data_IF_359543404656
#
_entry.id   IF_359543404656
#
_cell.length_a   1.000
_cell.length_b   1.000
_cell.length_c   1.000
_cell.angle_alpha   90.00
_cell.angle_beta   90.00
_cell.angle_gamma   90.00
#
_symmetry.space_group_name_H-M   'P 1'
#
loop_
_entity.id
_entity.type
_entity.pdbx_description
1 polymer ?
#
# COMPACT_ATOMS: atom_id res chain seq x y z
N UNK A 1 4.20 -7.83 -24.61
CA UNK A 1 5.74 -8.16 -23.96
C UNK A 1 7.02 -7.73 -24.51
N UNK A 2 6.95 -8.18 -25.90
CA UNK A 2 7.84 -8.06 -27.04
C UNK A 2 8.45 -6.49 -27.20
N UNK A 3 7.16 -5.41 -26.97
CA UNK A 3 7.56 -4.26 -27.65
C UNK A 3 8.11 -3.10 -26.18
N UNK A 4 8.19 -4.20 -24.99
CA UNK A 4 9.10 -3.21 -24.32
C UNK A 4 10.58 -3.68 -24.09
N UNK A 5 10.62 -4.69 -24.25
CA UNK A 5 12.09 -4.79 -24.51
C UNK A 5 12.62 -4.21 -24.92
N UNK A 6 14.57 -3.45 -24.43
CA UNK A 6 14.77 -2.60 -25.08
C UNK A 6 14.57 -1.34 -25.14
N UNK A 7 13.19 -1.09 -24.63
CA UNK A 7 12.25 0.48 -24.82
C UNK A 7 13.08 1.18 -23.62
N UNK A 8 12.77 2.64 -23.79
CA UNK A 8 13.24 3.73 -22.91
C UNK A 8 12.43 4.01 -21.60
N UNK A 9 13.07 4.37 -20.64
CA UNK A 9 11.71 4.67 -19.55
C UNK A 9 12.45 6.21 -18.58
N UNK A 10 11.70 7.03 -18.95
CA UNK A 10 12.06 7.92 -18.09
C UNK A 10 11.41 8.07 -16.50
N UNK A 11 12.10 8.73 -15.80
CA UNK A 11 11.66 8.77 -14.37
C UNK A 11 11.86 10.24 -13.48
N UNK A 12 10.94 10.61 -13.36
CA UNK A 12 10.79 12.14 -12.68
C UNK A 12 10.37 11.57 -11.50
N UNK A 13 11.83 12.40 -10.72
CA UNK A 13 11.78 12.32 -8.79
C UNK A 13 12.40 10.53 -8.64
N UNK A 14 13.38 10.98 -8.38
CA UNK A 14 14.60 9.43 -8.18
C UNK A 14 14.91 9.21 -6.91
N UNK A 15 13.23 8.86 -6.17
CA UNK A 15 13.04 8.78 -4.33
C UNK A 15 13.61 6.80 -4.43
N UNK A 16 12.42 6.53 -3.73
CA UNK A 16 12.20 5.11 -3.12
C UNK A 16 11.49 4.61 -4.24
N UNK A 17 10.23 5.40 -4.79
CA UNK A 17 9.07 4.97 -5.52
C UNK A 17 9.88 4.82 -7.10
N UNK A 18 10.31 5.98 -7.48
CA UNK A 18 11.00 6.03 -8.94
C UNK A 18 12.37 5.24 -9.23
N UNK A 19 13.14 5.44 -7.86
CA UNK A 19 14.52 4.27 -7.91
C UNK A 19 14.08 2.52 -8.24
N UNK A 20 13.03 2.38 -6.63
CA UNK A 20 12.54 1.26 -7.31
C UNK A 20 11.90 0.76 -8.77
N UNK A 21 11.29 1.96 -9.44
CA UNK A 21 10.96 1.09 -10.74
C UNK A 21 11.93 1.47 -11.54
N UNK A 22 12.79 1.93 -11.60
CA UNK A 22 14.01 1.98 -12.62
C UNK A 22 14.44 0.82 -12.46
N UNK A 23 14.92 0.04 -11.18
CA UNK A 23 15.47 -0.96 -10.87
C UNK A 23 14.64 -2.08 -11.39
N UNK A 24 13.61 -1.91 -11.36
CA UNK A 24 12.38 -3.28 -11.91
C UNK A 24 12.36 -3.15 -13.42
N UNK A 25 12.43 -1.84 -13.91
CA UNK A 25 12.62 -1.81 -15.24
C UNK A 25 13.34 -2.57 -15.74
N UNK A 26 15.07 -2.25 -15.57
CA UNK A 26 16.06 -3.03 -16.23
C UNK A 26 16.12 -4.56 -15.51
N UNK A 27 15.51 -4.61 -14.45
CA UNK A 27 15.87 -6.41 -14.29
C UNK A 27 14.89 -7.18 -14.52
N UNK A 28 13.35 -6.57 -14.79
CA UNK A 28 12.52 -8.20 -14.79
C UNK A 28 11.82 -7.22 -16.37
N UNK A 29 11.79 -6.21 -16.72
CA UNK A 29 10.98 -6.04 -18.02
C UNK A 29 11.99 -6.23 -19.38
N UNK A 30 13.56 -6.10 -18.58
CA UNK A 30 14.50 -5.88 -19.55
C UNK A 30 14.50 -4.29 -20.73
N UNK A 31 14.14 -3.41 -20.07
CA UNK A 31 14.19 -2.23 -21.26
C UNK A 31 15.81 -1.72 -20.94
N UNK A 32 16.21 -1.45 -22.47
CA UNK A 32 17.52 -0.25 -22.30
C UNK A 32 17.95 0.28 -21.91
N UNK A 33 17.46 1.32 -21.33
CA UNK A 33 17.44 2.51 -20.79
C UNK A 33 16.41 2.83 -19.75
N UNK A 34 17.09 3.77 -18.31
CA UNK A 34 16.49 4.56 -17.49
C UNK A 34 17.04 5.39 -17.62
N UNK A 35 16.33 6.56 -17.89
CA UNK A 35 16.79 8.25 -17.88
C UNK A 35 16.13 8.80 -16.29
N UNK A 36 16.62 9.59 -15.75
CA UNK A 36 15.80 10.32 -14.56
C UNK A 36 16.66 11.43 -14.35
N UNK A 37 15.46 12.17 -13.59
CA UNK A 37 15.94 13.92 -12.99
C UNK A 37 15.50 13.35 -11.87
N UNK A 38 16.76 14.10 -10.96
CA UNK A 38 16.25 14.66 -9.86
C UNK A 38 17.08 16.02 -9.06
N UNK A 39 16.18 16.95 -8.14
CA UNK A 39 16.88 18.15 -8.02
C UNK A 39 18.10 18.16 -7.45
N UNK A 40 18.70 16.96 -6.95
CA UNK A 40 20.08 17.19 -6.29
C UNK A 40 21.00 15.92 -6.95
N UNK A 41 21.70 16.56 -7.23
CA UNK A 41 22.72 15.27 -8.10
C UNK A 41 23.52 14.27 -7.60
N UNK A 42 24.12 14.41 -6.08
CA UNK A 42 23.84 13.07 -5.01
C UNK A 42 22.78 12.20 -5.41
N UNK A 43 21.54 12.56 -5.34
CA UNK A 43 20.45 11.45 -5.58
C UNK A 43 20.48 10.70 -6.88
N UNK A 44 21.24 11.10 -7.29
CA UNK A 44 21.15 11.47 -9.38
C UNK A 44 22.62 9.99 -9.17
N UNK A 45 23.74 10.69 -8.37
CA UNK A 45 24.85 10.21 -8.46
C UNK A 45 24.70 8.53 -8.02
N UNK A 46 23.89 8.51 -6.91
CA UNK A 46 23.50 7.19 -5.85
C UNK A 46 22.80 6.37 -7.04
N UNK A 47 22.22 6.70 -7.62
CA UNK A 47 20.66 6.48 -8.13
C UNK A 47 21.33 5.38 -9.55
N UNK A 48 22.89 6.14 -10.18
CA UNK A 48 23.27 5.35 -11.11
C UNK A 48 23.93 4.32 -10.64
N UNK A 49 25.38 4.68 -8.96
CA UNK A 49 25.54 3.78 -8.51
C UNK A 49 24.83 2.61 -8.17
N UNK A 50 23.32 2.77 -7.47
CA UNK A 50 22.40 1.70 -7.63
C UNK A 50 22.20 0.63 -8.70
N UNK A 51 22.11 1.35 -9.83
CA UNK A 51 21.89 0.25 -11.15
C UNK A 51 20.47 0.61 -10.99
N UNK A 52 19.92 2.04 -10.53
CA UNK A 52 18.78 2.34 -10.66
C UNK A 52 18.21 3.06 -11.77
N UNK A 53 18.95 3.67 -12.45
CA UNK A 53 19.41 4.33 -13.67
C UNK A 53 20.39 4.06 -14.37
N UNK A 54 20.17 4.26 -15.82
CA UNK A 54 21.61 4.14 -17.05
C UNK A 54 21.93 5.42 -17.15
N UNK A 55 21.15 6.53 -17.10
CA UNK A 55 21.60 8.08 -17.83
C UNK A 55 20.51 8.69 -16.47
N UNK A 56 21.76 9.96 -15.84
CA UNK A 56 21.24 10.94 -14.72
C UNK A 56 21.10 11.82 -15.98
N UNK A 57 20.12 12.58 -15.94
CA UNK A 57 19.66 14.55 -17.17
C UNK A 57 19.87 15.24 -16.31
N UNK A 58 19.93 16.17 -16.63
CA UNK A 58 19.79 17.73 -16.14
C UNK A 58 18.92 18.38 -15.79
N UNK A 59 17.71 18.04 -16.59
CA UNK A 59 16.37 18.59 -16.79
C UNK A 59 15.21 17.50 -16.99
N UNK A 60 13.85 17.67 -16.41
CA UNK A 60 12.57 16.78 -16.91
C UNK A 60 12.74 16.78 -18.47
N UNK A 61 12.79 17.41 -19.40
CA UNK A 61 12.74 17.41 -20.69
C UNK A 61 14.16 16.30 -21.05
N UNK A 62 15.26 16.52 -20.49
CA UNK A 62 16.04 15.77 -20.85
C UNK A 62 15.53 14.32 -20.82
N UNK A 63 14.97 13.93 -19.46
CA UNK A 63 14.79 12.79 -18.89
C UNK A 63 13.50 11.67 -19.76
N UNK A 64 13.02 12.63 -20.03
CA UNK A 64 11.64 12.24 -20.98
C UNK A 64 11.79 12.31 -22.76
N UNK A 65 12.79 12.94 -23.31
CA UNK A 65 12.81 13.46 -24.46
C UNK A 65 13.13 12.29 -25.70
N UNK A 66 13.68 10.83 -25.03
CA UNK A 66 13.35 9.61 -26.07
C UNK A 66 12.65 8.66 -25.19
N UNK A 67 11.90 8.25 -24.23
CA UNK A 67 11.55 8.04 -23.68
C UNK A 67 9.89 6.77 -24.63
N UNK A 68 10.26 6.33 -23.81
CA UNK A 68 8.54 5.24 -24.45
C UNK A 68 7.66 5.18 -23.43
N UNK A 69 7.79 5.21 -22.14
CA UNK A 69 6.83 5.07 -20.95
C UNK A 69 7.78 6.23 -19.77
N UNK A 70 7.35 7.48 -19.21
CA UNK A 70 7.55 8.05 -18.56
C UNK A 70 6.85 7.78 -16.85
N UNK A 71 7.43 7.87 -16.15
CA UNK A 71 7.08 7.93 -14.26
C UNK A 71 7.40 9.49 -13.95
N UNK A 72 6.34 9.95 -12.83
CA UNK A 72 6.52 11.38 -12.42
C UNK A 72 5.96 10.09 -10.77
N UNK A 73 7.03 10.62 -10.27
CA UNK A 73 7.18 10.03 -8.36
C UNK A 73 8.03 10.91 -7.97
N UNK A 74 7.26 12.21 -8.50
CA UNK A 74 7.63 13.51 -7.53
C UNK A 74 6.29 13.91 -5.92
N UNK A 75 6.57 14.51 -5.85
CA UNK A 75 5.49 14.90 -4.41
C UNK A 75 4.30 14.89 -5.07
N UNK A 76 2.86 14.28 -4.36
CA UNK A 76 1.54 14.49 -4.94
C UNK A 76 1.36 15.92 -5.75
N UNK A 77 1.49 17.29 -4.67
CA UNK A 77 1.25 18.41 -4.97
C UNK A 77 2.20 18.93 -6.34
N UNK A 78 3.11 18.28 -6.85
CA UNK A 78 4.04 19.01 -7.92
C UNK A 78 3.95 17.88 -9.25
N UNK A 79 2.89 16.55 -8.85
CA UNK A 79 2.76 15.48 -10.16
C UNK A 79 1.50 16.45 -11.11
N UNK A 80 0.59 16.90 -10.57
CA UNK A 80 -0.08 17.66 -12.23
C UNK A 80 1.08 18.76 -12.46
N UNK A 81 1.69 19.28 -12.62
CA UNK A 81 2.99 20.16 -12.82
C UNK A 81 3.89 19.51 -14.01
N UNK A 82 4.53 18.33 -13.27
CA UNK A 82 5.26 17.44 -13.84
C UNK A 82 4.89 16.53 -15.02
N UNK A 83 3.96 16.17 -14.92
CA UNK A 83 2.90 14.86 -15.82
C UNK A 83 2.64 16.41 -16.82
N UNK A 84 2.27 17.76 -16.69
CA UNK A 84 2.20 18.07 -18.25
C UNK A 84 3.26 18.38 -18.71
N UNK A 85 4.41 18.82 -17.97
CA UNK A 85 5.27 18.96 -18.48
C UNK A 85 6.29 18.12 -19.54
N UNK A 86 5.81 16.75 -18.51
CA UNK A 86 6.72 15.32 -19.21
C UNK A 86 5.64 15.01 -20.55
N UNK A 87 4.83 15.36 -20.66
CA UNK A 87 3.30 15.42 -21.74
C UNK A 87 4.14 16.29 -22.79
N UNK A 88 4.42 17.53 -22.81
CA UNK A 88 4.67 18.20 -23.38
C UNK A 88 5.92 18.34 -23.75
N UNK A 89 7.04 17.54 -23.35
CA UNK A 89 8.42 16.94 -23.84
C UNK A 89 9.20 15.32 -24.49
N UNK A 90 7.51 14.80 -23.88
CA UNK A 90 8.31 13.77 -24.47
C UNK A 90 7.90 13.51 -25.79
N UNK A 91 7.89 12.13 -26.48
CA UNK A 91 7.64 12.07 -28.11
C UNK A 91 6.02 11.85 -27.93
N UNK A 92 5.49 11.80 -28.93
CA UNK A 92 3.99 12.18 -29.41
C UNK A 92 4.03 10.02 -29.19
N UNK A 93 4.45 9.26 -29.28
CA UNK A 93 4.27 7.72 -28.96
C UNK A 93 4.14 7.31 -27.11
N UNK A 94 4.98 8.71 -26.38
CA UNK A 94 5.49 8.20 -25.13
C UNK A 94 3.97 8.19 -24.40
N UNK A 95 4.00 6.89 -23.16
CA UNK A 95 2.77 7.39 -22.78
C UNK A 95 3.27 7.30 -21.17
N UNK A 96 2.36 8.35 -20.52
CA UNK A 96 3.18 9.33 -19.31
C UNK A 96 2.23 8.55 -18.14
N UNK A 97 2.81 8.22 -16.91
CA UNK A 97 1.80 7.80 -15.27
C UNK A 97 2.74 8.41 -14.28
N UNK A 98 1.91 8.46 -13.14
CA UNK A 98 2.60 8.97 -12.29
C UNK A 98 2.10 7.54 -10.84
N UNK A 99 2.74 8.10 -9.72
CA UNK A 99 2.64 7.03 -8.68
C UNK A 99 1.83 8.31 -7.80
N UNK A 100 1.74 9.23 -7.28
CA UNK A 100 1.41 10.04 -6.85
C UNK A 100 -0.12 9.41 -5.80
N UNK A 101 -0.75 9.78 -4.17
CA UNK A 101 -1.48 8.91 -3.65
C UNK A 101 -2.75 9.82 -3.98
N UNK A 102 -3.13 10.33 -4.83
CA UNK A 102 -3.98 11.05 -5.23
C UNK A 102 -4.49 10.99 -7.16
N UNK A 103 -5.24 11.17 -7.50
CA UNK A 103 -5.39 10.93 -9.17
C UNK A 103 -6.86 11.87 -9.79
N UNK A 104 -7.67 12.26 -8.69
CA UNK A 104 -8.62 13.57 -9.06
C UNK A 104 -8.27 14.87 -9.49
N UNK A 105 -7.60 15.56 -8.84
CA UNK A 105 -6.37 16.65 -9.27
C UNK A 105 -5.51 16.40 -10.38
N UNK A 106 -5.42 15.45 -10.67
CA UNK A 106 -4.46 15.48 -12.15
C UNK A 106 -5.41 15.06 -12.84
N UNK A 107 -6.53 14.13 -12.96
CA UNK A 107 -7.17 13.74 -14.60
C UNK A 107 -7.74 15.00 -14.93
N UNK A 108 -8.35 15.61 -14.14
CA UNK A 108 -9.29 17.20 -14.26
C UNK A 108 -8.06 18.08 -14.41
N UNK A 109 -7.20 18.04 -14.37
CA UNK A 109 -6.30 19.16 -14.96
C UNK A 109 -5.81 18.60 -16.42
N UNK A 110 -6.20 17.41 -16.93
CA UNK A 110 -5.62 17.36 -17.99
C UNK A 110 -6.18 18.00 -19.38
N UNK A 111 -6.19 18.03 -20.51
CA UNK A 111 -6.66 18.15 -21.53
C UNK A 111 -7.24 16.96 -22.01
N UNK A 112 -8.38 16.83 -23.24
CA UNK A 112 -8.74 15.87 -23.75
C UNK A 112 -7.29 14.73 -24.66
N UNK A 113 -6.64 15.83 -25.07
CA UNK A 113 -5.35 15.59 -25.73
C UNK A 113 -4.27 15.26 -25.25
N UNK A 114 -3.95 15.64 -23.98
CA UNK A 114 -3.20 15.41 -23.33
C UNK A 114 -4.03 13.60 -22.21
N UNK A 115 -5.24 13.57 -21.98
CA UNK A 115 -5.58 12.13 -21.99
C UNK A 115 -5.23 11.29 -22.78
N UNK A 116 -5.07 11.54 -23.96
CA UNK A 116 -4.69 10.30 -25.13
C UNK A 116 -3.70 9.32 -24.23
N UNK A 117 -2.55 10.14 -23.80
CA UNK A 117 -1.44 8.95 -23.58
C UNK A 117 -1.24 9.61 -21.84
N UNK A 118 -1.66 10.02 -21.48
CA UNK A 118 -1.60 9.80 -19.67
C UNK A 118 -2.75 8.88 -18.79
N UNK A 119 -1.85 8.20 -18.04
CA UNK A 119 -3.19 7.04 -17.46
C UNK A 119 -2.46 6.98 -16.04
N UNK A 120 -3.07 7.82 -14.85
CA UNK A 120 -2.67 8.38 -13.53
C UNK A 120 -2.99 6.68 -13.05
N UNK A 121 -1.17 6.55 -11.96
CA UNK A 121 -0.72 5.45 -11.20
C UNK A 121 -0.92 5.49 -9.88
N UNK A 122 -1.40 4.75 -8.84
CA UNK A 122 -0.79 4.87 -7.92
C UNK A 122 -0.82 3.57 -7.39
N UNK A 123 0.51 3.02 -7.21
CA UNK A 123 0.73 1.72 -6.48
C UNK A 123 0.99 1.45 -4.69
N UNK A 124 0.15 0.63 -4.12
CA UNK A 124 -0.21 0.55 -2.44
C UNK A 124 1.02 -0.27 -2.72
N UNK A 125 1.50 0.33 -2.43
CA UNK A 125 3.42 -0.10 -1.92
C UNK A 125 3.72 1.17 -0.93
N UNK A 126 5.25 1.14 -0.61
CA UNK A 126 5.89 2.13 0.48
C UNK A 126 6.48 1.13 1.20
N UNK A 127 7.48 2.02 1.79
CA UNK A 127 8.02 1.94 2.93
C UNK A 127 7.75 3.10 4.04
N UNK A 128 8.12 2.95 5.04
CA UNK A 128 8.78 3.98 5.85
C UNK A 128 9.95 4.95 5.80
N UNK A 129 10.60 4.09 4.99
CA UNK A 129 12.42 4.91 4.83
C UNK A 129 12.05 5.37 3.54
N UNK A 130 12.82 6.66 3.27
CA UNK A 130 12.69 7.66 2.07
C UNK A 130 14.06 7.43 1.42
N UNK A 131 13.85 7.94 0.11
CA UNK A 131 15.04 7.74 -0.85
C UNK A 131 15.80 6.63 -1.89
N UNK A 132 16.94 6.95 -2.71
CA UNK A 132 16.80 5.94 -3.63
C UNK A 132 17.55 4.93 -2.90
N UNK A 133 18.72 5.27 -2.16
CA UNK A 133 19.28 4.36 -1.19
C UNK A 133 18.67 3.09 -0.61
N UNK A 134 17.08 3.68 -0.26
CA UNK A 134 16.32 2.03 0.20
C UNK A 134 15.39 1.48 -1.06
N UNK A 135 15.89 2.11 -2.15
CA UNK A 135 15.03 1.61 -3.59
C UNK A 135 15.55 -0.46 -3.96
N UNK A 136 14.37 -0.91 -4.77
CA UNK A 136 14.31 -2.11 -4.75
C UNK A 136 13.45 -2.15 -5.64
N UNK A 137 13.94 -3.53 -6.41
CA UNK A 137 13.07 -3.69 -8.09
C UNK A 137 11.96 -4.85 -6.80
N UNK A 138 12.11 -5.32 -6.16
CA UNK A 138 10.61 -6.14 -5.12
C UNK A 138 9.92 -5.07 -4.83
N UNK A 139 9.81 -4.01 -5.21
CA UNK A 139 8.83 -3.00 -4.19
C UNK A 139 7.51 -3.17 -4.57
N UNK A 140 6.93 -3.75 -6.00
CA UNK A 140 6.04 -3.33 -6.51
C UNK A 140 5.62 -4.99 -6.83
N UNK A 141 5.91 -6.12 -6.11
CA UNK A 141 5.89 -7.73 -6.06
C UNK A 141 4.38 -7.70 -5.38
N UNK A 142 3.39 -8.41 -6.63
CA UNK A 142 2.13 -8.66 -5.73
C UNK A 142 1.39 -7.19 -5.10
N UNK A 143 1.94 -5.70 -5.36
CA UNK A 143 1.04 -4.84 -4.93
C UNK A 143 0.29 -4.30 -6.55
N UNK A 144 -0.79 -4.22 -5.29
CA UNK A 144 -2.19 -3.34 -6.30
C UNK A 144 -1.59 -2.05 -6.96
N UNK A 145 -1.68 -1.94 -8.06
CA UNK A 145 -1.20 -0.70 -8.65
C UNK A 145 -2.81 0.06 -9.32
N UNK A 146 -2.87 0.80 -8.56
CA UNK A 146 -4.54 1.56 -9.76
C UNK A 146 -3.92 2.33 -10.82
N UNK A 147 -4.69 2.33 -11.24
CA UNK A 147 -4.75 2.91 -12.85
C UNK A 147 -5.87 3.20 -13.23
N UNK A 148 -5.84 5.12 -13.51
CA UNK A 148 -6.78 6.12 -13.47
C UNK A 148 -7.12 6.16 -15.17
N UNK A 149 -7.53 5.45 -16.15
CA UNK A 149 -7.34 5.74 -17.40
C UNK A 149 -8.79 7.08 -17.52
N UNK A 150 -8.27 8.09 -18.15
CA UNK A 150 -9.54 9.34 -18.78
C UNK A 150 -10.21 8.77 -19.85
N UNK A 151 -11.32 9.44 -20.02
CA UNK A 151 -12.22 8.67 -21.00
C UNK A 151 -11.86 9.18 -22.67
N UNK A 152 -10.53 9.59 -22.79
CA UNK A 152 -9.98 9.99 -24.30
C UNK A 152 -8.78 9.30 -24.00
N UNK A 153 -8.46 8.12 -23.24
CA UNK A 153 -7.15 7.34 -23.35
C UNK A 153 -7.09 6.78 -24.87
N UNK A 154 -5.81 6.65 -25.59
CA UNK A 154 -5.41 5.47 -26.61
C UNK A 154 -5.77 4.16 -25.61
N UNK A 155 -6.06 3.38 -25.82
CA UNK A 155 -6.00 1.74 -25.87
C UNK A 155 -4.27 1.21 -25.85
N UNK A 156 -3.67 1.86 -27.19
CA UNK A 156 -2.23 1.35 -27.21
C UNK A 156 -1.04 2.06 -26.00
N UNK A 157 -1.45 3.45 -25.22
CA UNK A 157 -1.07 3.52 -24.42
C UNK A 157 -1.54 2.91 -23.03
N UNK A 158 -2.67 2.73 -22.97
CA UNK A 158 -2.79 2.13 -21.91
C UNK A 158 -2.45 0.23 -21.74
N UNK A 159 -2.84 0.16 -22.79
CA UNK A 159 -2.28 -1.82 -22.62
C UNK A 159 -0.92 -1.58 -23.09
N UNK A 160 0.22 -0.94 -22.94
CA UNK A 160 1.22 -0.37 -22.75
C UNK A 160 2.29 -0.04 -21.61
N UNK A 161 1.21 0.48 -20.45
CA UNK A 161 1.60 0.67 -19.41
C UNK A 161 0.65 -0.07 -18.55
N UNK A 162 0.05 -0.72 -18.87
CA UNK A 162 -0.79 -2.25 -18.13
C UNK A 162 -0.04 -3.03 -17.94
N UNK A 163 1.08 -3.83 -19.48
CA UNK A 163 1.83 -4.37 -19.88
C UNK A 163 3.10 -4.65 -18.72
N UNK A 164 3.28 -2.68 -18.89
CA UNK A 164 4.64 -2.78 -18.07
C UNK A 164 4.46 -2.94 -16.71
N UNK A 165 3.67 -2.59 -15.54
CA UNK A 165 2.93 -2.90 -14.52
C UNK A 165 3.08 -4.16 -14.31
N UNK A 166 2.24 -5.11 -14.83
CA UNK A 166 2.74 -6.63 -15.00
C UNK A 166 3.97 -7.35 -15.17
N UNK A 167 4.54 -6.21 -15.93
CA UNK A 167 6.30 -7.04 -15.88
C UNK A 167 6.97 -6.84 -15.07
N UNK A 168 6.74 -5.65 -13.85
CA UNK A 168 7.30 -5.42 -12.89
C UNK A 168 6.77 -6.30 -11.71
N UNK A 169 5.57 -6.54 -12.22
CA UNK A 169 5.63 -8.11 -10.89
C UNK A 169 4.06 -7.04 -9.89
N UNK A 170 3.94 -6.13 -10.19
CA UNK A 170 2.76 -5.42 -9.53
C UNK A 170 1.09 -5.77 -9.84
N UNK A 171 0.41 -5.56 -9.55
CA UNK A 171 -1.42 -6.24 -9.98
C UNK A 171 -1.95 -4.47 -10.48
N UNK A 172 -2.14 -4.52 -11.60
CA UNK A 172 -2.41 -3.55 -12.14
C UNK A 172 -4.02 -3.34 -12.07
N UNK A 173 -4.64 -2.39 -11.74
CA UNK A 173 -6.42 -2.29 -11.20
C UNK A 173 -6.86 -1.31 -11.59
N UNK A 174 -7.83 -1.25 -12.68
CA UNK A 174 -8.49 0.03 -13.33
C UNK A 174 -9.56 0.34 -12.54
N UNK A 175 -9.58 1.89 -12.18
CA UNK A 175 -10.56 2.33 -11.43
C UNK A 175 -10.53 3.84 -11.76
N UNK A 176 -12.10 4.54 -11.28
CA UNK A 176 -12.35 5.47 -12.24
C UNK A 176 -11.49 6.69 -11.07
N UNK A 177 -10.87 7.82 -11.36
CA UNK A 177 -10.65 8.63 -10.45
C UNK A 177 -10.86 9.05 -9.16
N UNK A 178 -12.38 9.35 -9.33
CA UNK A 178 -12.90 10.13 -8.20
C UNK A 178 -13.42 8.69 -7.16
N UNK A 179 -13.63 8.01 -7.90
CA UNK A 179 -13.95 6.78 -6.50
C UNK A 179 -12.17 6.45 -5.95
N UNK A 180 -11.26 6.50 -6.89
CA UNK A 180 -10.18 6.28 -5.97
C UNK A 180 -9.77 6.75 -5.24
N UNK A 181 -10.37 8.45 -5.08
CA UNK A 181 -9.69 9.20 -3.90
C UNK A 181 -10.79 8.81 -3.09
N UNK A 182 -12.07 8.81 -3.00
CA UNK A 182 -13.14 7.97 -2.16
C UNK A 182 -12.41 6.81 -1.59
N UNK A 183 -12.17 5.85 -1.99
CA UNK A 183 -11.68 4.43 -1.30
C UNK A 183 -10.18 4.99 -0.52
N UNK A 184 -9.53 5.88 -1.42
CA UNK A 184 -8.16 6.10 -0.42
C UNK A 184 -8.16 7.08 0.64
N UNK A 185 -9.38 7.95 0.72
CA UNK A 185 -10.07 8.68 2.12
C UNK A 185 -10.47 7.98 3.21
N UNK A 186 -10.92 6.81 2.56
CA UNK A 186 -11.69 5.66 3.89
C UNK A 186 -10.75 4.92 4.21
N UNK A 187 -9.65 4.10 3.16
CA UNK A 187 -9.03 3.23 3.34
C UNK A 187 -7.79 3.19 3.67
N UNK A 188 -7.63 4.78 3.54
CA UNK A 188 -5.55 5.25 3.75
C UNK A 188 -5.80 6.40 4.88
N UNK A 189 -6.55 7.55 4.19
CA UNK A 189 -5.80 9.59 4.83
C UNK A 189 -6.78 9.38 6.19
N UNK A 190 -8.40 8.78 6.21
CA UNK A 190 -8.89 8.95 7.60
C UNK A 190 -8.32 7.80 8.55
N UNK A 191 -7.81 6.88 8.26
CA UNK A 191 -6.93 6.16 9.38
C UNK A 191 -6.02 6.84 9.64
N UNK A 192 -5.43 7.93 9.60
CA UNK A 192 -3.52 8.15 8.78
C UNK A 192 -4.78 9.90 10.09
N UNK A 193 -5.48 10.21 10.41
CA UNK A 193 -6.05 11.09 10.46
C UNK A 193 -6.63 10.25 11.78
N UNK A 194 -7.04 9.54 12.30
CA UNK A 194 -7.46 9.22 12.98
C UNK A 194 -6.28 8.49 14.34
N UNK A 195 -5.57 8.14 13.92
CA UNK A 195 -3.67 7.90 14.45
C UNK A 195 -3.38 9.12 14.89
N UNK A 196 -3.41 10.09 14.23
CA UNK A 196 -2.83 11.17 14.71
C UNK A 196 -3.64 12.34 15.89
N UNK A 197 -5.04 11.78 15.49
CA UNK A 197 -5.89 12.55 17.02
C UNK A 197 -5.71 11.40 18.14
N UNK A 198 -6.04 10.29 18.06
CA UNK A 198 -5.95 9.25 18.71
C UNK A 198 -4.41 9.69 19.99
N UNK A 199 -3.59 9.74 19.13
CA UNK A 199 -2.01 9.84 19.77
C UNK A 199 -1.59 10.64 20.42
N UNK A 200 -2.67 12.32 20.31
CA UNK A 200 -2.50 13.81 20.67
C UNK A 200 -3.48 13.55 21.40
N UNK A 201 -4.63 13.01 21.75
CA UNK A 201 -5.15 12.52 22.37
C UNK A 201 -4.86 12.05 24.02
N UNK A 202 -3.87 11.13 23.47
CA UNK A 202 -3.24 9.98 24.80
C UNK A 202 -2.37 10.77 25.37
N UNK A 203 -1.66 11.32 24.26
CA UNK A 203 -0.63 11.93 25.14
C UNK A 203 -0.85 13.15 25.99
N UNK A 204 -2.16 13.92 25.17
CA UNK A 204 -2.97 14.83 26.60
C UNK A 204 -3.45 14.68 27.73
N UNK A 205 -3.44 13.52 27.77
CA UNK A 205 -4.67 12.59 29.31
C UNK A 205 -3.42 11.82 30.23
N UNK A 206 -2.34 10.96 29.33
CA UNK A 206 -1.21 11.00 29.68
C UNK A 206 -0.78 11.43 31.09
N UNK A 207 -0.97 11.61 32.35
CA UNK A 207 -0.82 12.53 32.62
C UNK A 207 1.20 12.03 33.78
N UNK A 208 1.37 11.07 33.54
CA UNK A 208 2.72 10.93 33.27
C UNK A 208 3.47 10.21 32.04
N UNK A 209 4.62 10.32 31.52
CA UNK A 209 5.21 9.75 29.97
C UNK A 209 5.11 7.80 30.71
N UNK A 210 4.92 7.34 31.76
CA UNK A 210 5.01 5.98 32.00
C UNK A 210 3.48 5.46 31.41
N UNK A 211 2.72 6.41 31.83
CA UNK A 211 0.92 6.16 31.75
C UNK A 211 0.87 5.30 29.62
N UNK A 212 1.90 5.75 28.82
CA UNK A 212 2.11 5.98 27.17
C UNK A 212 2.92 4.49 27.18
N UNK A 213 3.84 4.37 28.24
CA UNK A 213 4.60 3.43 27.95
C UNK A 213 3.26 2.15 28.55
N UNK A 214 2.65 1.89 29.00
CA UNK A 214 1.68 1.13 29.40
C UNK A 214 0.78 0.52 28.23
N UNK A 215 0.67 1.52 27.28
CA UNK A 215 0.14 1.50 26.18
C UNK A 215 0.06 -0.32 25.58
N UNK A 216 -1.25 -0.86 25.48
CA UNK A 216 -0.84 -2.01 24.80
C UNK A 216 -0.82 -2.06 23.53
N UNK A 217 -1.15 -3.61 22.68
CA UNK A 217 -0.94 -4.12 21.44
C UNK A 217 -1.68 -3.38 20.77
N UNK A 218 -3.11 -3.26 21.18
CA UNK A 218 -4.21 -2.69 20.33
C UNK A 218 -3.92 -0.81 19.96
N UNK A 219 -3.47 -0.37 21.15
CA UNK A 219 -2.78 1.44 20.86
C UNK A 219 -1.56 1.57 20.18
N UNK A 220 -0.54 0.47 19.92
CA UNK A 220 0.63 0.67 19.57
C UNK A 220 0.09 0.70 17.68
N UNK A 221 -0.69 -0.32 17.31
CA UNK A 221 -1.33 -0.71 16.13
C UNK A 221 -1.97 0.22 15.26
N UNK A 222 -2.98 0.91 16.34
CA UNK A 222 -3.70 2.01 15.76
C UNK A 222 -3.00 3.38 15.62
N UNK A 223 -1.68 3.84 16.46
CA UNK A 223 -1.05 4.76 16.18
C UNK A 223 -0.11 4.40 15.99
N UNK A 224 0.54 2.93 15.24
CA UNK A 224 1.72 3.19 14.36
C UNK A 224 2.14 3.85 13.56
N UNK A 225 1.19 4.99 12.50
CA UNK A 225 1.49 5.21 11.26
C UNK A 225 1.04 6.81 11.51
N UNK A 226 1.11 7.08 13.00
CA UNK A 226 1.32 8.66 13.24
C UNK A 226 2.13 9.33 13.36
N UNK A 227 3.55 8.42 13.32
CA UNK A 227 5.03 9.10 13.12
C UNK A 227 5.28 9.18 11.70
N UNK A 228 4.42 9.07 10.77
CA UNK A 228 4.85 9.64 9.02
C UNK A 228 5.02 10.85 9.00
N UNK A 229 5.70 10.69 7.73
CA UNK A 229 5.84 12.14 7.51
C UNK A 229 5.38 13.24 7.20
N UNK A 230 5.33 14.06 7.85
CA UNK A 230 4.66 15.71 8.09
C UNK A 230 3.86 16.13 6.73
N UNK A 231 5.04 16.21 5.78
CA UNK A 231 5.06 16.39 4.68
C UNK A 231 4.09 16.25 4.06
N UNK A 232 4.47 14.99 3.75
CA UNK A 232 3.89 14.35 2.63
C UNK A 232 2.42 13.97 3.01
N UNK A 233 1.82 13.80 4.07
CA UNK A 233 0.31 13.35 4.40
C UNK A 233 -0.07 14.81 4.95
N UNK A 234 0.25 16.16 5.04
CA UNK A 234 -0.13 17.36 4.79
C UNK A 234 -0.67 17.48 3.61
N UNK A 235 0.33 17.05 1.89
CA UNK A 235 -0.05 17.53 0.98
C UNK A 235 -1.13 16.57 1.02
N UNK A 236 -0.95 15.45 0.77
CA UNK A 236 -1.71 14.36 0.39
C UNK A 236 -3.64 14.36 1.06
N UNK A 237 -3.61 15.24 2.26
CA UNK A 237 -4.87 15.15 3.37
C UNK A 237 -5.39 16.74 2.42
N UNK A 238 -4.49 17.60 1.72
CA UNK A 238 -4.92 19.17 1.65
C UNK A 238 -5.49 17.97 -0.16
N UNK A 239 -4.77 17.75 -1.00
CA UNK A 239 -5.14 17.31 -2.11
C UNK A 239 -6.23 16.59 -2.00
N UNK A 240 -6.69 15.43 -1.32
CA UNK A 240 -8.15 14.77 -1.56
C UNK A 240 -8.74 15.44 -0.79
N UNK A 241 -9.09 16.43 -0.38
CA UNK A 241 -9.94 17.40 0.64
C UNK A 241 -10.78 17.08 0.79
N UNK A 242 -11.39 16.93 -0.45
CA UNK A 242 -13.29 17.09 -0.70
C UNK A 242 -13.59 15.50 0.14
N UNK A 243 -12.90 14.32 -0.80
CA UNK A 243 -13.25 13.12 -0.16
C UNK A 243 -13.33 12.50 1.37
N UNK A 244 -12.01 13.51 1.50
CA UNK A 244 -11.69 13.35 2.90
C UNK A 244 -12.30 13.73 4.05
N UNK A 245 -12.96 14.98 3.89
CA UNK A 245 -14.71 15.66 4.34
C UNK A 245 -15.25 15.16 4.82
N UNK A 246 -15.59 14.53 3.50
CA UNK A 246 -16.99 13.30 3.40
C UNK A 246 -16.71 11.95 3.97
N UNK A 247 -15.63 11.76 3.59
CA UNK A 247 -15.32 10.22 4.75
C UNK A 247 -15.40 10.87 6.19
N UNK A 248 -15.07 11.72 6.76
CA UNK A 248 -14.60 12.21 8.08
C UNK A 248 -16.05 12.73 8.55
N UNK A 249 -17.15 12.81 7.64
CA UNK A 249 -18.05 13.38 8.06
C UNK A 249 -19.46 12.04 8.19
N UNK A 250 -19.07 10.89 7.69
CA UNK A 250 -19.48 9.72 7.89
C UNK A 250 -19.04 9.00 9.19
N UNK A 251 -18.14 9.07 9.53
CA UNK A 251 -17.04 8.58 10.76
C UNK A 251 -17.73 9.26 12.14
N UNK A 252 -18.02 10.32 11.64
CA UNK A 252 -18.70 11.17 12.85
C UNK A 252 -20.18 10.97 13.31
N UNK A 253 -20.85 10.52 12.04
CA UNK A 253 -21.82 10.07 12.40
C UNK A 253 -21.76 8.81 13.42
N UNK A 254 -21.16 7.85 12.72
CA UNK A 254 -21.03 6.60 13.26
C UNK A 254 -20.19 6.72 14.92
N UNK A 255 -19.81 7.63 15.01
CA UNK A 255 -19.18 8.01 16.11
C UNK A 255 -20.11 8.33 17.09
N UNK A 256 -21.34 9.33 16.80
CA UNK A 256 -22.37 9.40 17.44
C UNK A 256 -23.37 8.96 17.60
N UNK A 257 -23.31 7.35 17.09
CA UNK A 257 -24.57 6.71 17.30
C UNK A 257 -23.82 5.66 18.31
N UNK A 258 -22.18 5.67 18.53
CA UNK A 258 -21.81 4.99 19.51
C UNK A 258 -21.94 5.67 21.25
N UNK A 259 -21.94 7.24 20.88
CA UNK A 259 -21.90 7.80 21.99
C UNK A 259 -23.32 8.12 22.39
N UNK A 260 -24.45 7.86 21.65
CA UNK A 260 -25.70 7.75 21.89
C UNK A 260 -25.82 6.88 22.58
N UNK A 261 -25.77 5.55 22.36
CA UNK A 261 -26.16 4.09 22.96
C UNK A 261 -25.09 3.74 24.02
N UNK A 262 -23.65 4.70 24.72
CA UNK A 262 -23.21 4.55 25.94
C UNK A 262 -23.78 5.35 26.37
N UNK A 263 -24.34 6.86 26.31
CA UNK A 263 -25.02 7.97 27.20
C UNK A 263 -26.60 7.21 27.82
N UNK A 264 -27.39 6.20 26.74
CA UNK A 264 -28.40 5.52 27.18
C UNK A 264 -28.27 4.13 27.83
N UNK A 265 -26.90 3.97 28.04
CA UNK A 265 -26.36 2.51 29.01
C UNK A 265 -26.58 1.19 28.14
N UNK A 266 -27.08 1.87 26.63
CA UNK A 266 -27.51 0.56 25.74
C UNK A 266 -26.47 -0.92 25.15
N UNK A 267 -26.22 -1.42 25.75
CA UNK A 267 -25.91 -2.97 25.69
C UNK A 267 -26.01 -3.19 23.74
N UNK A 268 -27.68 -3.46 23.49
CA UNK A 268 -27.86 -3.97 22.27
C UNK A 268 -27.19 -3.34 21.56
N UNK A 269 -27.59 -2.09 21.33
CA UNK A 269 -26.94 -1.07 20.06
C UNK A 269 -25.43 -0.99 20.24
N UNK A 270 -24.64 -1.49 21.54
CA UNK A 270 -23.42 -1.51 21.19
C UNK A 270 -22.61 -2.82 20.40
N UNK A 271 -23.63 -3.76 20.97
CA UNK A 271 -23.34 -5.43 20.84
C UNK A 271 -23.59 -5.12 18.56
N UNK A 272 -24.52 -4.95 18.71
CA UNK A 272 -25.30 -4.34 17.15
C UNK A 272 -24.07 -3.38 16.40
N UNK A 273 -23.14 -2.46 16.77
CA UNK A 273 -22.04 -2.12 16.06
C UNK A 273 -20.97 -2.40 16.16
N UNK A 274 -20.77 -3.17 17.33
CA UNK A 274 -19.78 -4.28 16.84
C UNK A 274 -19.77 -5.27 16.20
N UNK A 275 -21.02 -6.07 16.56
CA UNK A 275 -20.75 -6.87 15.77
C UNK A 275 -21.04 -6.53 13.81
N UNK A 276 -21.57 -5.37 13.65
CA UNK A 276 -21.51 -4.74 12.22
C UNK A 276 -19.69 -4.75 11.31
N UNK A 277 -19.43 -4.30 12.76
CA UNK A 277 -18.00 -3.96 12.05
C UNK A 277 -17.31 -5.42 11.91
N UNK A 278 -17.60 -6.26 12.75
CA UNK A 278 -16.72 -7.78 12.83
C UNK A 278 -17.23 -8.24 11.45
N UNK A 279 -18.58 -8.30 11.00
CA UNK A 279 -18.79 -8.75 10.02
C UNK A 279 -18.15 -8.51 8.79
N UNK A 280 -18.00 -7.21 8.41
CA UNK A 280 -17.11 -6.59 7.47
C UNK A 280 -15.63 -6.62 7.65
N UNK A 281 -15.60 -6.92 8.87
CA UNK A 281 -14.01 -7.28 8.52
C UNK A 281 -14.06 -8.95 8.13
N UNK A 282 -14.39 -9.82 8.61
CA UNK A 282 -14.88 -10.98 7.89
C UNK A 282 -14.87 -10.84 6.34
N UNK A 283 -15.54 -10.21 5.79
CA UNK A 283 -15.62 -9.90 4.19
C UNK A 283 -14.64 -9.80 3.80
N UNK A 284 -14.10 -8.56 4.83
CA UNK A 284 -12.36 -8.09 3.93
C UNK A 284 -11.33 -9.09 3.71
N UNK A 285 -11.72 -10.14 4.81
CA UNK A 285 -10.34 -11.08 5.00
C UNK A 285 -10.46 -12.09 3.23
N UNK A 286 -12.41 -12.55 3.44
CA UNK A 286 -12.08 -13.16 2.42
C UNK A 286 -12.07 -12.90 1.14
N UNK A 287 -12.46 -11.47 1.00
CA UNK A 287 -12.08 -10.98 -0.58
C UNK A 287 -10.71 -10.45 -0.84
N UNK A 288 -9.96 -10.49 0.13
CA UNK A 288 -8.40 -10.57 0.22
C UNK A 288 -7.70 -12.05 -0.74
N UNK A 289 -8.49 -13.10 -0.30
CA UNK A 289 -8.23 -14.70 -0.87
C UNK A 289 -8.65 -14.76 -2.29
N UNK A 290 -7.95 -14.79 -2.91
CA UNK A 290 -8.59 -15.42 -4.42
C UNK A 290 -9.71 -16.61 -4.60
N UNK A 291 -9.56 -16.98 -2.54
CA UNK A 291 -10.96 -18.27 -3.16
C UNK A 291 -11.37 -18.23 -1.55
N UNK A 292 -11.96 -16.70 -1.14
CA UNK A 292 -13.01 -16.62 -0.39
C UNK A 292 -13.79 -17.96 0.46
N UNK A 293 -13.79 -19.19 0.08
CA UNK A 293 -14.44 -20.31 0.48
C UNK A 293 -13.52 -21.20 1.08
N UNK A 294 -12.17 -20.82 1.65
CA UNK A 294 -11.25 -21.84 2.06
C UNK A 294 -10.19 -21.59 3.09
N UNK A 295 -10.58 -20.10 3.69
CA UNK A 295 -9.41 -19.48 5.11
C UNK A 295 -9.78 -20.49 5.91
N UNK A 296 -9.31 -21.30 6.36
CA UNK A 296 -8.69 -21.79 8.06
C UNK A 296 -7.74 -21.16 8.43
N UNK A 297 -8.25 -21.42 10.03
CA UNK A 297 -7.51 -20.44 11.43
C UNK A 297 -7.27 -21.97 11.72
N UNK A 298 -5.72 -21.65 12.04
CA UNK A 298 -4.81 -22.48 13.02
C UNK A 298 -4.45 -21.62 14.17
N UNK A 299 -4.98 -21.56 15.66
CA UNK A 299 -5.32 -20.54 16.62
C UNK A 299 -3.84 -21.96 17.52
N UNK A 300 -2.64 -21.02 17.46
CA UNK A 300 -1.60 -21.84 18.45
C UNK A 300 -1.17 -20.98 19.36
N UNK A 301 -1.36 -22.14 20.15
CA UNK A 301 -0.97 -21.54 21.49
C UNK A 301 0.59 -21.11 21.70
N UNK A 302 1.54 -20.26 22.53
CA UNK A 302 2.71 -19.85 22.08
C UNK A 302 3.11 -19.25 23.21
N UNK A 303 4.48 -19.74 23.48
CA UNK A 303 5.04 -19.35 24.72
C UNK A 303 6.06 -18.07 23.97
N UNK A 304 5.95 -16.95 24.95
CA UNK A 304 7.12 -16.09 24.58
C UNK A 304 8.41 -16.55 24.47
N UNK A 305 9.29 -17.03 23.84
CA UNK A 305 10.72 -17.09 23.70
C UNK A 305 10.93 -16.62 22.24
N UNK A 306 12.36 -16.48 21.95
CA UNK A 306 12.64 -16.19 21.02
C UNK A 306 12.77 -17.07 19.61
N UNK A 307 12.40 -17.05 18.39
CA UNK A 307 12.87 -17.97 17.60
C UNK A 307 11.26 -18.31 17.24
N UNK A 308 10.29 -18.56 17.94
CA UNK A 308 8.73 -19.23 17.90
C UNK A 308 8.36 -18.92 16.69
N UNK A 309 8.05 -17.90 16.55
CA UNK A 309 7.98 -17.59 15.06
C UNK A 309 8.66 -17.89 13.56
N UNK A 310 9.41 -17.64 13.81
CA UNK A 310 10.54 -18.69 12.76
C UNK A 310 10.15 -20.31 12.63
N UNK A 311 10.50 -20.67 13.88
CA UNK A 311 10.19 -22.13 13.78
C UNK A 311 8.69 -22.43 13.56
N UNK A 312 7.65 -21.55 13.17
CA UNK A 312 6.12 -22.08 13.10
C UNK A 312 5.96 -21.80 11.52
N UNK A 313 6.49 -20.39 11.23
CA UNK A 313 6.46 -19.91 9.60
C UNK A 313 7.50 -20.67 8.95
N UNK A 314 8.38 -21.11 9.60
CA UNK A 314 9.29 -22.05 8.50
C UNK A 314 8.99 -24.25 8.34
N UNK A 315 8.30 -24.18 9.53
CA UNK A 315 7.84 -25.22 9.93
C UNK A 315 6.79 -25.65 8.88
N UNK A 316 5.52 -24.28 8.21
CA UNK A 316 4.77 -24.26 7.49
C UNK A 316 4.96 -23.93 5.75
N UNK A 317 6.33 -23.15 5.72
CA UNK A 317 6.69 -23.24 4.58
C UNK A 317 7.63 -24.18 3.81
N UNK A 318 7.71 -24.70 4.91
CA UNK A 318 8.50 -25.94 4.19
C UNK A 318 7.89 -27.43 3.98
N UNK A 319 6.87 -27.11 4.68
CA UNK A 319 5.74 -28.52 4.32
C UNK A 319 4.84 -27.74 2.47
N UNK A 320 5.25 -26.75 2.26
CA UNK A 320 4.30 -26.21 1.06
C UNK A 320 2.94 -25.62 1.52
N UNK A 321 2.90 -24.92 2.67
CA UNK A 321 1.52 -24.19 3.47
C UNK A 321 1.94 -22.91 3.17
N UNK A 322 1.02 -22.21 2.33
CA UNK A 322 1.17 -20.70 2.16
C UNK A 322 0.58 -20.26 3.65
N UNK A 323 1.10 -19.30 4.11
CA UNK A 323 0.46 -18.55 5.02
C UNK A 323 -0.07 -17.08 4.49
N UNK A 324 -1.11 -16.82 4.91
CA UNK A 324 -2.28 -15.98 3.86
C UNK A 324 -2.60 -14.29 5.24
N UNK A 325 -2.53 -15.16 5.89
CA UNK A 325 -2.61 -13.80 7.12
C UNK A 325 -2.16 -14.47 8.60
N UNK A 326 -1.59 -13.35 9.75
CA UNK A 326 -1.05 -13.57 11.08
C UNK A 326 -1.61 -12.79 11.74
N UNK A 327 -2.28 -13.25 13.29
CA UNK A 327 -2.35 -12.31 13.68
C UNK A 327 -2.08 -12.80 15.03
N UNK A 328 -1.15 -11.88 16.18
CA UNK A 328 -0.95 -12.71 18.05
C UNK A 328 -1.41 -11.76 18.73
N UNK A 329 -1.93 -12.57 19.35
CA UNK A 329 -2.70 -11.65 20.83
C UNK A 329 -1.23 -12.01 22.29
N UNK A 330 -0.62 -11.47 22.73
CA UNK A 330 0.23 -11.75 23.55
C UNK A 330 -0.67 -11.24 24.95
N UNK A 331 -0.64 -12.22 26.07
CA UNK A 331 -1.33 -12.17 26.94
C UNK A 331 -0.50 -11.50 28.37
N UNK A 332 0.81 -12.58 28.38
CA UNK A 332 1.68 -11.79 29.25
C UNK A 332 3.32 -12.74 29.00
N UNK A 333 4.43 -12.30 29.51
CA UNK A 333 5.65 -13.07 29.80
C UNK A 333 5.22 -14.93 30.22
N UNK A 334 5.03 -14.82 31.14
CA UNK A 334 4.24 -16.37 32.01
C UNK A 334 3.33 -16.83 31.38
N UNK A 335 2.72 -16.45 30.61
CA UNK A 335 1.23 -16.70 30.31
C UNK A 335 1.53 -17.15 28.81
N UNK A 336 2.31 -16.77 27.68
CA UNK A 336 2.48 -16.82 26.49
C UNK A 336 1.47 -15.95 25.89
N UNK A 337 1.12 -16.25 24.17
CA UNK A 337 0.15 -15.95 23.72
C UNK A 337 -0.62 -16.93 22.88
N UNK A 338 -1.21 -16.24 21.97
CA UNK A 338 -2.47 -17.09 20.69
C UNK A 338 -1.84 -16.23 19.83
N UNK A 339 -0.82 -17.47 18.46
CA UNK A 339 -0.91 -16.86 17.60
C UNK A 339 -2.25 -17.53 16.29
N UNK A 340 -2.37 -16.35 15.87
CA UNK A 340 -3.51 -17.39 15.04
C UNK A 340 -2.89 -17.13 13.62
N UNK A 341 -2.45 -18.57 12.81
CA UNK A 341 -2.44 -18.14 10.99
C UNK A 341 -3.19 -19.02 10.54
N UNK A 342 -3.77 -17.81 9.22
CA UNK A 342 -4.50 -17.97 8.51
C UNK A 342 -3.88 -18.95 6.97
N UNK A 343 -4.58 -20.29 6.75
CA UNK A 343 -4.35 -20.73 5.48
C UNK A 343 -5.48 -21.25 4.30
N UNK A 344 -4.97 -21.35 3.11
CA UNK A 344 -6.06 -21.61 2.16
C UNK A 344 -6.15 -23.09 2.28
N UNK A 345 -7.30 -23.84 2.30
CA UNK A 345 -7.73 -24.96 2.05
C UNK A 345 -7.86 -26.12 3.40
N UNK A 346 -8.94 -26.77 3.48
CA UNK A 346 -9.33 -27.64 4.88
C UNK A 346 -8.15 -28.67 4.74
N UNK A 347 -7.28 -29.10 3.49
CA UNK A 347 -6.02 -30.09 3.38
C UNK A 347 -4.90 -29.65 4.29
N UNK A 348 -4.71 -28.24 3.78
CA UNK A 348 -3.66 -27.28 3.87
C UNK A 348 -3.71 -27.03 5.83
N UNK A 349 -4.81 -26.55 6.24
CA UNK A 349 -5.24 -26.51 7.61
C UNK A 349 -5.26 -28.00 8.75
N UNK A 350 -5.50 -28.67 8.00
CA UNK A 350 -5.24 -29.92 8.87
C UNK A 350 -3.77 -30.57 8.57
N UNK A 351 -3.70 -30.59 7.22
CA UNK A 351 -1.44 -30.86 7.93
C UNK A 351 -0.68 -30.17 8.08
N UNK A 352 -1.16 -28.61 8.38
CA UNK A 352 -0.23 -27.25 9.00
C UNK A 352 -0.83 -28.28 10.89
N UNK A 353 -1.69 -28.06 11.28
CA UNK A 353 -2.25 -28.18 12.47
C UNK A 353 -1.50 -29.77 13.05
N UNK A 354 -1.55 -30.78 12.18
CA UNK A 354 -0.77 -32.01 12.23
C UNK A 354 0.93 -31.64 12.25
N UNK A 355 1.03 -30.64 11.75
CA UNK A 355 2.55 -30.94 11.72
C UNK A 355 3.32 -29.99 12.97
N UNK A 356 2.26 -28.88 13.14
CA UNK A 356 2.11 -27.91 14.57
C UNK A 356 2.66 -28.60 15.41
N UNK A 357 1.29 -29.43 15.97
CA UNK A 357 0.90 -30.36 17.07
C UNK A 357 2.19 -31.32 17.13
N UNK A 358 2.92 -32.10 16.12
CA UNK A 358 4.15 -32.89 15.80
C UNK A 358 5.20 -32.03 16.27
N UNK A 359 5.45 -30.53 16.21
CA UNK A 359 6.64 -29.96 17.14
C UNK A 359 6.27 -29.13 18.90
N UNK A 360 5.02 -29.90 19.03
CA UNK A 360 4.98 -29.76 20.61
C UNK A 360 4.21 -28.19 20.94
N UNK A 361 3.21 -27.89 19.51
CA UNK A 361 2.37 -26.68 19.88
C UNK A 361 1.23 -27.34 19.99
N UNK A 362 0.19 -26.44 20.98
CA UNK A 362 -0.67 -26.87 20.97
C UNK A 362 -1.83 -25.81 19.82
N UNK A 363 -2.21 -26.47 19.16
CA UNK A 363 -3.21 -25.86 18.20
C UNK A 363 -4.75 -26.65 18.15
N UNK A 364 -5.86 -25.38 17.73
CA UNK A 364 -6.90 -25.66 17.58
C UNK A 364 -7.58 -24.92 16.24
N UNK A 365 -7.97 -25.78 15.45
CA UNK A 365 -8.74 -25.17 13.66
C UNK A 365 -9.84 -24.63 13.54
N UNK A 366 -10.08 -23.90 13.19
CA UNK A 366 -11.39 -23.09 13.25
C UNK A 366 -11.51 -22.80 11.51
N UNK A 367 -12.91 -22.77 11.09
CA UNK A 367 -13.54 -22.69 9.62
C UNK A 367 -13.43 -20.74 9.75
N UNK A 368 -12.94 -20.44 8.90
CA UNK A 368 -12.97 -18.75 8.56
C UNK A 368 -14.68 -18.19 8.81
N UNK A 369 -15.65 -19.11 8.96
CA UNK A 369 -16.85 -18.39 9.52
C UNK A 369 -17.13 -18.75 10.88
N UNK A 370 -16.76 -18.95 11.70
CA UNK A 370 -17.04 -18.43 13.22
C UNK A 370 -16.43 -17.88 14.05
#
# INVERSE_FOLDING_TARGET
MSDLVGSTVGVIGVGLMGGSLGLAALERVGVAEVHGFSRTQATLDLALERGALTRACGSLEEAVSGADIVFVCTPVRRVVEDVKAALAAAPAGAVVSDVGSTKGPLMRALTPEEERRCVGGHPLCGSETAGVGNARASLYEGATFFVTPGAHVDADAYQRLYGFLGAIGARPVAVDPEEHDRLMAVVSHLPHVLANVLMTQAGLHAGSRDALLSAGPSFRDLTRIAGSNRRVWTDIFLENRAALLAALATFQEGLQEVLEALAANDAARLDEAIGRAAAQRERMLAAGSLEARELHRLIIHVTDRPGVFKEITVALGDAGINIEDLSMHHMSAELGGTLTVYVLGEEASARGAHLLAGLGYDVIRGSGGE
#
